data_IF_570529333337
#
_entry.id   IF_570529333337
#
_cell.length_a   1.000
_cell.length_b   1.000
_cell.length_c   1.000
_cell.angle_alpha   90.00
_cell.angle_beta   90.00
_cell.angle_gamma   90.00
#
_symmetry.space_group_name_H-M   'P 1'
#
loop_
_entity.id
_entity.type
_entity.pdbx_description
1 polymer ?
#
# COMPACT_ATOMS: atom_id res chain seq x y z
N UNK A 1 -40.38 5.90 -24.19
CA UNK A 1 -40.25 6.58 -23.05
C UNK A 1 -39.07 5.80 -23.42
N UNK A 2 -38.19 7.18 -23.64
CA UNK A 2 -36.36 7.32 -24.27
C UNK A 2 -36.03 7.03 -22.90
N UNK A 3 -35.27 5.86 -23.08
CA UNK A 3 -34.23 6.26 -21.29
C UNK A 3 -33.09 6.65 -21.29
N UNK A 4 -32.64 8.02 -21.45
CA UNK A 4 -31.51 8.26 -21.68
C UNK A 4 -30.17 7.42 -20.93
N UNK A 5 -29.47 6.84 -21.57
CA UNK A 5 -28.35 6.22 -20.94
C UNK A 5 -27.76 6.91 -20.00
N UNK A 6 -27.49 7.14 -18.73
CA UNK A 6 -27.05 7.74 -18.00
C UNK A 6 -25.31 7.85 -17.95
N UNK A 7 -24.64 7.87 -18.76
CA UNK A 7 -23.34 7.68 -19.21
C UNK A 7 -22.36 8.82 -17.66
N UNK A 8 -22.07 7.75 -17.00
CA UNK A 8 -21.35 8.41 -15.80
C UNK A 8 -20.20 9.57 -16.34
N UNK A 9 -20.55 11.07 -15.86
CA UNK A 9 -19.88 12.25 -16.24
C UNK A 9 -17.82 11.40 -15.79
N UNK A 10 -17.36 11.63 -17.11
CA UNK A 10 -15.73 11.72 -16.74
C UNK A 10 -15.30 13.17 -16.69
N UNK A 11 -14.65 13.29 -15.43
CA UNK A 11 -14.04 14.59 -14.97
C UNK A 11 -12.81 14.55 -15.40
N UNK A 12 -12.59 15.77 -15.94
CA UNK A 12 -10.82 15.98 -15.99
C UNK A 12 -10.42 15.73 -14.86
N UNK A 13 -8.71 14.64 -14.92
CA UNK A 13 -8.06 14.51 -13.54
C UNK A 13 -7.36 15.97 -13.45
N UNK A 14 -7.72 16.27 -11.29
CA UNK A 14 -7.46 17.30 -11.18
C UNK A 14 -5.79 17.36 -11.57
N UNK A 15 -5.11 19.15 -11.77
CA UNK A 15 -3.93 18.98 -12.36
C UNK A 15 -2.79 18.36 -10.98
N UNK A 16 -1.53 18.82 -11.34
CA UNK A 16 -0.60 18.04 -10.26
C UNK A 16 -0.53 19.28 -9.00
N UNK A 17 -1.41 20.06 -8.78
CA UNK A 17 -1.71 20.37 -7.65
C UNK A 17 -2.39 19.58 -6.89
N UNK A 18 -2.93 18.87 -7.20
CA UNK A 18 -3.85 17.71 -6.12
C UNK A 18 -3.01 16.48 -5.28
N UNK A 19 -1.53 16.96 -5.94
CA UNK A 19 -0.84 15.97 -5.64
C UNK A 19 0.48 16.40 -4.34
N UNK A 20 0.01 18.00 -4.65
CA UNK A 20 1.04 19.12 -3.28
C UNK A 20 0.59 18.48 -1.81
N UNK A 21 -0.72 18.62 -1.92
CA UNK A 21 -1.18 18.68 -0.34
C UNK A 21 -0.47 17.28 0.63
N UNK A 22 -0.59 15.65 -0.28
CA UNK A 22 -0.27 14.69 0.05
C UNK A 22 1.71 14.57 0.33
N UNK A 23 1.92 15.26 -0.50
CA UNK A 23 3.56 15.39 -0.71
C UNK A 23 4.47 16.18 0.53
N UNK A 24 3.51 17.58 0.92
CA UNK A 24 3.82 18.25 1.31
C UNK A 24 3.84 17.60 2.99
N UNK A 25 3.34 17.16 2.99
CA UNK A 25 2.78 16.62 4.78
C UNK A 25 3.41 15.20 4.89
N UNK A 26 3.05 14.13 3.94
CA UNK A 26 3.85 12.53 4.34
C UNK A 26 5.08 12.54 3.79
N UNK A 27 5.72 13.44 2.95
CA UNK A 27 6.81 13.37 1.93
C UNK A 27 7.97 13.89 3.50
N UNK A 28 7.98 14.84 3.82
CA UNK A 28 8.36 15.20 5.01
C UNK A 28 8.78 14.30 6.40
N UNK A 29 7.38 13.29 6.20
CA UNK A 29 7.23 12.61 7.46
C UNK A 29 7.77 11.17 6.92
N UNK A 30 8.02 10.59 5.86
CA UNK A 30 8.72 9.60 5.48
C UNK A 30 10.03 9.44 5.34
N UNK A 31 10.74 11.59 4.83
CA UNK A 31 12.37 11.16 5.13
C UNK A 31 13.01 11.43 6.32
N UNK A 32 11.58 11.66 7.29
CA UNK A 32 12.03 11.94 8.81
C UNK A 32 12.12 10.57 9.30
N UNK A 33 11.30 9.65 9.24
CA UNK A 33 11.25 8.62 9.48
C UNK A 33 12.16 7.46 9.41
N UNK A 34 12.14 7.72 7.48
CA UNK A 34 13.31 6.85 7.03
C UNK A 34 14.85 6.99 7.89
N UNK A 35 14.75 8.25 7.45
CA UNK A 35 16.39 9.45 7.91
C UNK A 35 16.73 8.72 9.51
N UNK A 36 15.66 8.94 10.58
CA UNK A 36 15.85 9.14 12.06
C UNK A 36 15.78 6.85 12.28
N UNK A 37 15.19 6.19 11.53
CA UNK A 37 15.53 4.64 11.38
C UNK A 37 16.64 4.45 11.04
N UNK A 38 17.28 5.25 10.02
CA UNK A 38 18.87 4.72 9.69
C UNK A 38 19.71 5.59 10.84
N UNK A 39 19.35 6.13 10.94
CA UNK A 39 20.38 6.78 12.10
C UNK A 39 20.42 5.63 13.58
N UNK A 40 19.50 5.43 13.80
CA UNK A 40 18.93 4.54 14.99
C UNK A 40 19.94 2.97 15.18
N UNK A 41 19.42 2.50 13.51
CA UNK A 41 19.90 0.80 13.04
C UNK A 41 21.12 1.09 13.11
N UNK A 42 21.97 2.24 12.59
CA UNK A 42 23.55 2.09 12.56
C UNK A 42 24.26 2.54 13.93
N UNK A 43 24.04 3.69 14.95
CA UNK A 43 24.63 4.02 15.96
C UNK A 43 23.71 3.34 17.38
N UNK A 44 22.85 2.57 17.11
CA UNK A 44 22.41 1.92 18.76
C UNK A 44 22.39 0.51 18.66
N UNK A 45 22.33 -0.43 16.97
CA UNK A 45 22.06 -1.66 16.59
C UNK A 45 20.32 -2.11 17.39
N UNK A 46 19.32 -0.52 17.48
CA UNK A 46 18.34 -1.30 17.85
C UNK A 46 17.60 -1.15 16.80
N UNK A 47 16.61 -2.73 17.38
CA UNK A 47 15.84 -2.94 16.54
C UNK A 47 14.60 -2.60 15.94
N UNK A 48 14.10 -1.35 17.23
CA UNK A 48 13.47 0.15 16.56
C UNK A 48 13.83 0.58 15.51
N UNK A 49 15.19 1.17 15.03
CA UNK A 49 15.22 1.77 13.92
C UNK A 49 14.64 0.71 12.53
N UNK A 50 15.03 -0.52 12.67
CA UNK A 50 14.26 -1.40 11.35
C UNK A 50 12.84 -1.14 11.32
N UNK A 51 11.95 -0.94 12.50
CA UNK A 51 10.70 -0.62 12.49
C UNK A 51 10.00 0.98 12.11
N UNK A 52 11.31 2.03 12.02
CA UNK A 52 10.99 2.99 11.67
C UNK A 52 11.62 3.10 10.06
N UNK A 53 12.57 2.67 9.87
CA UNK A 53 13.19 2.24 8.42
C UNK A 53 11.77 2.37 7.23
N UNK A 54 11.36 0.63 7.83
CA UNK A 54 9.92 0.51 7.04
C UNK A 54 8.71 0.74 7.35
N UNK A 55 8.46 1.40 8.32
CA UNK A 55 7.55 2.56 8.24
C UNK A 55 7.65 3.94 7.40
N UNK A 56 8.46 4.28 7.28
CA UNK A 56 9.18 5.30 6.63
C UNK A 56 9.62 4.44 5.25
N UNK A 57 9.61 3.47 4.45
CA UNK A 57 9.73 3.16 3.30
C UNK A 57 7.97 2.76 2.89
N UNK A 58 7.45 2.27 3.61
CA UNK A 58 5.64 2.14 3.53
C UNK A 58 5.46 3.76 2.68
N UNK A 59 5.59 4.47 3.74
CA UNK A 59 5.17 6.26 3.74
C UNK A 59 5.98 6.80 2.27
N UNK A 60 6.73 6.10 1.66
CA UNK A 60 7.73 6.42 0.41
C UNK A 60 6.92 6.08 -0.47
N UNK A 61 6.90 4.77 -0.33
CA UNK A 61 5.96 3.55 -1.47
C UNK A 61 4.51 4.07 -1.48
N UNK A 62 3.96 4.52 -0.63
CA UNK A 62 2.86 5.23 -1.04
C UNK A 62 2.29 6.15 -1.69
N UNK A 63 3.53 7.32 -1.52
CA UNK A 63 3.02 8.43 -2.23
C UNK A 63 4.03 8.48 -3.86
N UNK A 64 4.87 7.21 -3.69
CA UNK A 64 5.20 6.83 -4.91
C UNK A 64 4.06 6.46 -5.88
N UNK A 65 3.51 5.22 -5.23
CA UNK A 65 2.31 4.51 -5.78
C UNK A 65 0.94 5.92 -6.29
N UNK A 66 0.99 6.61 -5.47
CA UNK A 66 -0.18 7.99 -5.97
C UNK A 66 0.58 8.62 -7.09
N UNK A 67 1.80 8.45 -7.39
CA UNK A 67 2.41 9.73 -8.08
C UNK A 67 1.89 8.87 -9.06
N UNK A 68 2.52 7.71 -9.42
CA UNK A 68 2.01 6.21 -10.87
C UNK A 68 0.44 5.89 -10.94
N UNK A 69 -0.72 6.46 -10.29
CA UNK A 69 -1.96 6.07 -10.19
C UNK A 69 -1.93 7.81 -11.09
N UNK A 70 -1.61 8.89 -10.78
CA UNK A 70 -1.69 10.01 -11.15
C UNK A 70 -1.57 9.94 -12.53
N UNK A 71 0.04 9.64 -12.96
CA UNK A 71 0.00 9.70 -14.23
C UNK A 71 -0.46 8.36 -15.07
N UNK A 72 -0.77 7.67 -14.43
CA UNK A 72 -1.52 6.83 -15.50
C UNK A 72 -3.31 7.70 -15.73
N UNK A 73 -4.10 8.07 -14.71
CA UNK A 73 -5.19 9.23 -14.38
C UNK A 73 -5.04 9.96 -15.77
N UNK A 74 -3.88 10.81 -15.71
CA UNK A 74 -3.25 11.75 -16.85
C UNK A 74 -3.61 11.10 -18.08
N UNK A 75 -2.61 9.62 -18.62
CA UNK A 75 -2.55 9.01 -19.77
C UNK A 75 -3.55 8.26 -20.17
N UNK A 76 -4.83 8.23 -19.14
CA UNK A 76 -5.72 7.63 -19.80
C UNK A 76 -7.09 8.89 -19.99
N UNK A 77 -6.60 9.98 -20.07
CA UNK A 77 -7.33 11.25 -20.27
C UNK A 77 -6.91 11.53 -20.82
N UNK A 78 -5.61 11.87 -21.77
CA UNK A 78 -4.99 12.03 -22.81
C UNK A 78 -5.64 11.21 -24.30
N UNK A 79 -5.54 9.93 -23.72
CA UNK A 79 -6.39 9.22 -24.59
C UNK A 79 -7.65 9.54 -25.25
N UNK A 80 -8.00 9.47 -24.08
CA UNK A 80 -9.31 9.73 -24.49
C UNK A 80 -9.62 11.03 -25.17
N UNK A 81 -8.87 12.01 -24.69
CA UNK A 81 -9.23 13.05 -25.86
C UNK A 81 -8.70 12.67 -26.85
N UNK A 82 -7.77 12.24 -27.44
CA UNK A 82 -7.16 11.82 -28.54
C UNK A 82 -8.18 11.12 -29.58
N UNK A 83 -8.83 9.80 -28.71
CA UNK A 83 -9.59 8.80 -29.83
C UNK A 83 -11.46 9.56 -29.46
N UNK A 84 -11.65 10.36 -28.30
CA UNK A 84 -13.08 10.80 -28.66
C UNK A 84 -13.90 8.89 -27.83
N UNK A 85 -13.27 8.24 -27.40
CA UNK A 85 -13.58 7.09 -27.16
C UNK A 85 -13.56 7.14 -25.26
N UNK A 86 -14.95 6.87 -25.02
CA UNK A 86 -15.05 6.79 -23.40
C UNK A 86 -14.46 5.22 -22.83
N UNK A 87 -13.10 6.16 -21.75
CA UNK A 87 -12.51 4.46 -21.41
C UNK A 87 -13.60 3.42 -20.23
N UNK A 88 -14.03 1.99 -20.92
CA UNK A 88 -14.09 1.05 -20.24
C UNK A 88 -13.66 1.06 -18.60
N UNK A 89 -14.32 1.75 -17.60
CA UNK A 89 -13.51 1.09 -15.84
C UNK A 89 -13.46 -0.17 -15.96
N UNK A 90 -12.41 -1.36 -15.61
CA UNK A 90 -12.37 -2.54 -15.42
C UNK A 90 -12.89 -2.77 -13.86
N UNK A 91 -14.04 -3.48 -13.42
CA UNK A 91 -14.51 -4.02 -12.03
C UNK A 91 -13.73 -4.56 -11.42
N UNK A 92 -12.54 -5.26 -11.54
CA UNK A 92 -12.02 -6.43 -11.04
C UNK A 92 -10.58 -6.56 -10.68
N UNK A 93 -9.68 -7.15 -10.49
CA UNK A 93 -8.34 -7.15 -9.54
C UNK A 93 -8.76 -6.85 -8.19
N UNK A 94 -9.41 -6.29 -7.24
CA UNK A 94 -9.70 -6.61 -6.10
C UNK A 94 -9.64 -7.95 -5.45
N UNK A 95 -9.99 -8.82 -5.44
CA UNK A 95 -10.10 -9.96 -5.00
C UNK A 95 -8.89 -10.90 -5.22
N UNK A 96 -8.22 -10.98 -6.35
CA UNK A 96 -6.76 -11.12 -6.44
C UNK A 96 -5.75 -10.49 -5.55
N UNK A 97 -5.76 -9.07 -5.89
CA UNK A 97 -4.98 -8.53 -4.54
C UNK A 97 -5.05 -8.51 -3.19
N UNK A 98 -6.38 -9.14 -3.03
CA UNK A 98 -6.82 -9.38 -1.42
C UNK A 98 -6.02 -10.61 -1.03
N UNK A 99 -6.49 -11.71 -2.08
CA UNK A 99 -5.62 -12.83 -2.30
C UNK A 99 -4.79 -12.81 -1.63
N UNK A 100 -3.83 -12.05 -2.71
CA UNK A 100 -2.02 -11.50 -2.41
C UNK A 100 -1.67 -10.93 -1.15
N UNK A 101 -2.61 -10.18 -0.62
CA UNK A 101 -2.49 -9.42 0.74
C UNK A 101 -2.69 -10.16 1.90
N UNK A 102 -3.91 -11.31 1.62
CA UNK A 102 -4.13 -11.75 2.83
C UNK A 102 -3.20 -13.16 3.00
N UNK A 103 -2.29 -13.80 1.72
CA UNK A 103 -1.63 -14.74 1.49
C UNK A 103 -0.30 -13.96 2.67
N UNK A 104 -0.24 -12.51 2.22
CA UNK A 104 1.00 -12.42 2.63
C UNK A 104 1.11 -11.89 4.24
N UNK A 105 -0.35 -11.54 4.68
CA UNK A 105 -1.06 -11.48 6.11
C UNK A 105 -0.74 -12.69 6.96
N UNK A 106 -0.93 -13.84 6.56
CA UNK A 106 -1.08 -15.39 7.05
C UNK A 106 0.62 -15.54 6.76
N UNK A 107 1.22 -15.64 5.83
CA UNK A 107 2.34 -15.72 6.21
C UNK A 107 3.60 -15.02 7.10
N UNK A 108 3.01 -13.58 7.35
CA UNK A 108 3.38 -12.71 8.58
C UNK A 108 3.34 -13.75 9.79
N UNK A 109 1.87 -13.81 9.76
CA UNK A 109 1.23 -14.04 11.26
C UNK A 109 2.39 -15.58 11.10
N UNK A 110 2.05 -16.46 10.54
CA UNK A 110 3.09 -17.86 10.98
C UNK A 110 3.72 -17.71 11.03
N UNK A 111 5.03 -16.71 10.72
CA UNK A 111 5.98 -16.50 10.60
C UNK A 111 6.62 -16.21 12.18
N UNK A 112 5.38 -15.40 12.90
CA UNK A 112 5.36 -14.82 14.17
C UNK A 112 5.46 -15.63 15.31
N UNK A 113 3.94 -16.87 14.87
CA UNK A 113 3.89 -18.14 15.51
C UNK A 113 5.14 -19.08 15.66
N UNK A 114 5.86 -19.51 14.21
CA UNK A 114 6.83 -19.78 14.61
C UNK A 114 7.97 -19.49 15.45
N UNK A 115 8.43 -18.08 15.16
CA UNK A 115 9.65 -17.51 16.05
C UNK A 115 9.31 -17.41 17.40
N UNK A 116 7.96 -17.47 17.90
CA UNK A 116 7.78 -17.55 19.27
C UNK A 116 8.09 -18.98 19.77
N UNK A 117 7.68 -19.95 19.17
CA UNK A 117 7.53 -21.40 19.35
C UNK A 117 8.89 -21.90 19.39
N UNK A 118 10.31 -21.10 18.52
CA UNK A 118 11.83 -21.67 18.17
C UNK A 118 12.47 -20.30 19.34
N UNK A 119 12.35 -18.99 19.48
CA UNK A 119 12.97 -18.68 20.40
C UNK A 119 12.57 -17.58 21.30
N UNK A 120 11.29 -18.06 21.98
CA UNK A 120 10.92 -17.59 23.12
C UNK A 120 12.07 -17.77 24.72
N UNK A 121 12.56 -18.87 24.21
CA UNK A 121 13.60 -19.10 25.87
C UNK A 121 15.57 -18.19 25.61
N UNK A 122 15.05 -18.10 23.74
CA UNK A 122 16.66 -17.19 23.56
C UNK A 122 16.90 -16.17 23.77
N UNK A 123 18.10 -15.52 25.14
CA UNK A 123 18.53 -14.83 25.62
C UNK A 123 18.75 -13.02 25.31
N UNK A 124 18.48 -13.60 23.86
CA UNK A 124 18.62 -11.97 23.15
C UNK A 124 17.57 -11.82 22.23
N UNK A 125 16.92 -13.18 22.09
CA UNK A 125 15.32 -12.47 21.11
C UNK A 125 14.33 -12.87 21.87
N UNK A 126 14.14 -13.83 23.13
CA UNK A 126 13.08 -14.01 23.67
C UNK A 126 12.12 -12.97 23.90
N UNK A 127 12.34 -11.61 24.21
CA UNK A 127 11.78 -10.48 24.67
C UNK A 127 10.69 -10.49 22.92
N UNK A 128 11.32 -10.47 22.13
CA UNK A 128 11.11 -9.68 21.08
C UNK A 128 10.16 -11.18 19.72
N UNK A 129 10.63 -12.33 20.30
CA UNK A 129 9.85 -13.68 20.37
C UNK A 129 8.42 -13.66 20.68
N UNK A 130 8.38 -13.38 21.80
CA UNK A 130 6.79 -13.31 22.72
C UNK A 130 6.52 -12.31 22.11
N UNK A 131 6.92 -10.89 22.19
CA UNK A 131 6.04 -9.70 21.49
C UNK A 131 5.56 -9.86 20.34
N UNK A 132 5.68 -10.38 19.40
CA UNK A 132 5.90 -10.82 17.98
C UNK A 132 4.76 -12.15 18.19
N UNK A 133 4.64 -13.13 18.87
CA UNK A 133 3.75 -13.88 18.87
C UNK A 133 2.34 -13.46 19.74
N UNK A 134 2.67 -12.69 20.70
CA UNK A 134 1.48 -11.77 21.11
C UNK A 134 0.77 -10.78 20.30
N UNK A 135 1.42 -10.15 19.49
CA UNK A 135 0.91 -9.51 18.50
C UNK A 135 0.00 -10.35 16.98
N UNK A 136 1.14 -11.05 16.87
CA UNK A 136 0.35 -12.40 15.90
C UNK A 136 -1.00 -13.22 16.64
N UNK A 137 -0.99 -13.47 17.76
CA UNK A 137 -2.18 -13.73 18.35
C UNK A 137 -3.45 -12.87 19.23
N UNK A 138 -3.20 -11.58 19.26
CA UNK A 138 -4.42 -10.47 19.33
C UNK A 138 -4.83 -10.04 18.44
N UNK A 139 -3.72 -9.35 17.16
CA UNK A 139 -3.81 -8.50 16.18
C UNK A 139 -4.14 -9.22 14.76
N UNK A 140 -3.21 -10.88 14.89
CA UNK A 140 -3.21 -11.70 13.84
C UNK A 140 -4.38 -12.00 12.64
N UNK A 141 -5.92 -11.51 13.06
CA UNK A 141 -6.77 -11.13 12.17
C UNK A 141 -6.67 -9.81 11.47
N UNK A 142 -6.21 -8.51 11.93
CA UNK A 142 -6.15 -7.31 11.29
C UNK A 142 -4.55 -6.97 10.30
N UNK A 143 -3.31 -8.18 11.13
CA UNK A 143 -2.41 -8.52 10.48
C UNK A 143 -2.74 -9.14 9.29
N UNK A 144 -3.53 -9.93 9.12
CA UNK A 144 -4.04 -10.39 8.13
C UNK A 144 -5.10 -9.96 6.79
N UNK A 145 -6.32 -8.72 7.24
CA UNK A 145 -6.69 -8.47 7.19
C UNK A 145 -6.56 -7.04 6.40
N UNK A 146 -5.68 -6.07 7.32
CA UNK A 146 -5.58 -4.83 6.48
C UNK A 146 -4.52 -5.40 5.32
N UNK A 147 -3.93 -5.91 5.09
CA UNK A 147 -2.79 -6.14 3.98
C UNK A 147 -3.74 -6.68 2.41
N UNK A 148 -5.01 -7.74 3.10
CA UNK A 148 -5.32 -7.83 2.36
C UNK A 148 -6.52 -7.04 1.54
N UNK A 149 -7.25 -5.81 2.56
CA UNK A 149 -7.72 -4.97 1.82
C UNK A 149 -6.58 -3.77 1.30
N UNK A 150 -5.72 -3.16 1.62
CA UNK A 150 -4.89 -2.90 0.68
C UNK A 150 -4.21 -3.01 -0.60
N UNK A 151 -3.74 -4.54 -0.63
CA UNK A 151 -3.54 -5.27 -1.77
C UNK A 151 -4.37 -4.95 -2.91
N UNK A 152 -5.50 -5.27 -2.19
CA UNK A 152 -6.61 -5.59 -3.13
C UNK A 152 -7.30 -4.10 -3.55
N UNK A 153 -7.21 -2.99 -2.66
CA UNK A 153 -7.68 -1.76 -3.02
C UNK A 153 -6.72 -0.92 -3.95
N UNK A 154 -5.55 -1.48 -3.92
CA UNK A 154 -4.01 -1.33 -4.71
C UNK A 154 -4.04 -1.65 -6.17
N UNK A 155 -4.36 -2.92 -6.11
CA UNK A 155 -4.18 -3.66 -7.71
C UNK A 155 -6.38 -3.34 -8.30
N UNK A 156 -6.71 -3.06 -7.35
CA UNK A 156 -8.08 -2.88 -8.38
C UNK A 156 -7.83 -0.83 -8.89
N UNK A 157 -7.25 -0.27 -8.09
CA UNK A 157 -6.86 1.48 -8.52
C UNK A 157 -5.71 1.44 -9.59
N UNK A 158 -5.09 -0.28 -9.81
CA UNK A 158 -4.52 -0.28 -10.97
C UNK A 158 -5.16 -0.02 -12.15
N UNK A 159 -6.01 -1.40 -12.05
CA UNK A 159 -6.71 -1.86 -12.99
C UNK A 159 -7.40 -0.94 -13.95
N UNK A 160 -8.27 0.14 -12.90
CA UNK A 160 -8.84 1.22 -13.33
C UNK A 160 -8.14 2.32 -14.09
N UNK A 161 -7.02 2.32 -13.60
CA UNK A 161 -6.15 3.29 -14.49
C UNK A 161 -5.48 3.10 -15.56
N UNK A 162 -5.31 1.39 -15.92
CA UNK A 162 -5.31 1.14 -17.24
C UNK A 162 -5.46 1.71 -18.67
N UNK A 163 -5.04 2.32 -19.65
CA UNK A 163 -4.69 2.76 -20.68
C UNK A 163 -5.26 1.67 -21.10
N UNK A 164 -6.10 1.58 -22.36
CA UNK A 164 -6.65 0.80 -23.27
C UNK A 164 -5.56 0.42 -24.35
N UNK A 165 -5.38 -0.82 -25.07
CA UNK A 165 -4.65 -0.97 -26.19
C UNK A 165 -5.13 0.00 -27.43
N UNK A 166 -5.00 0.61 -28.16
CA UNK A 166 -5.38 1.58 -29.12
C UNK A 166 -6.04 0.21 -30.62
#
# INVERSE_FOLDING_TARGET
MNHQVNYPRLYAPTGPAAMILPCVILGPLGMLLFGAGLDAVFKTKQLMGLVYCAGGLLIVGFLVFCLMLHIRAQQVWAWHVRTGRIPYFRKGGFVKGALVGGGLGLAAVFGCAVLGWKFAEHPVYGELATAAFYLAFLWGSVLVVAPALIVGWARRAWERTAVPSA
#
